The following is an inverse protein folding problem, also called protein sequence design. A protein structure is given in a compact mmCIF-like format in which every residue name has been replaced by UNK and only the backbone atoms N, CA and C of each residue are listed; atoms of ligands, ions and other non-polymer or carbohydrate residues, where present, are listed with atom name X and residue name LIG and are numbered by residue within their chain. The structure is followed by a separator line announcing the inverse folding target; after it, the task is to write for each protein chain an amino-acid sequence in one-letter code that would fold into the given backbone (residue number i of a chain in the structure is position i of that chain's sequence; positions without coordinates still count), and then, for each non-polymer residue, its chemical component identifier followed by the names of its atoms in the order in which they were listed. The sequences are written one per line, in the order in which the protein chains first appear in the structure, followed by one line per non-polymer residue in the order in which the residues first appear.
data_IF_801501114066
#
_entry.id   IF_801501114066
#
_cell.length_a   1.000
_cell.length_b   1.000
_cell.length_c   1.000
_cell.angle_alpha   90.00
_cell.angle_beta   90.00
_cell.angle_gamma   90.00
#
_symmetry.space_group_name_H-M   'P 1'
#
loop_
_entity.id
_entity.type
_entity.pdbx_description
1 polymer ?
#
# COMPACT_ATOMS: atom_id res chain seq x y z
N UNK A 1 -20.10 12.23 -45.39
CA UNK A 1 -19.51 11.67 -46.70
C UNK A 1 -18.04 12.35 -46.91
N UNK A 2 -17.43 11.46 -46.45
CA UNK A 2 -15.95 11.94 -46.80
C UNK A 2 -15.12 10.36 -46.79
N UNK A 3 -14.27 10.18 -48.15
CA UNK A 3 -14.31 8.91 -48.40
C UNK A 3 -12.71 8.28 -48.13
N UNK A 4 -12.75 7.27 -47.65
CA UNK A 4 -11.12 6.12 -47.25
C UNK A 4 -11.19 5.77 -48.05
N UNK A 5 -9.34 6.45 -48.47
CA UNK A 5 -8.86 5.22 -49.60
C UNK A 5 -8.38 4.34 -48.58
N UNK A 6 -8.14 2.97 -48.99
CA UNK A 6 -7.33 1.99 -48.28
C UNK A 6 -5.68 2.31 -48.61
N UNK A 7 -5.05 2.11 -48.08
CA UNK A 7 -3.33 1.85 -47.81
C UNK A 7 -2.92 0.44 -48.52
N UNK A 8 -2.40 0.26 -49.81
CA UNK A 8 -2.47 -1.27 -50.50
C UNK A 8 -1.03 -2.07 -49.43
N UNK A 9 -1.34 -3.22 -49.33
CA UNK A 9 -0.93 -4.30 -48.33
C UNK A 9 0.57 -4.59 -48.96
N UNK A 10 1.22 -3.54 -49.07
CA UNK A 10 2.21 -3.74 -50.02
C UNK A 10 3.32 -3.09 -49.12
N UNK A 11 3.13 -2.12 -48.48
CA UNK A 11 3.87 -1.73 -47.44
C UNK A 11 4.42 -1.99 -46.03
N UNK A 12 3.63 -2.41 -45.60
CA UNK A 12 3.52 -3.31 -44.50
C UNK A 12 4.34 -4.63 -44.53
N UNK A 13 5.10 -5.51 -45.87
CA UNK A 13 6.49 -5.86 -45.41
C UNK A 13 7.37 -5.66 -45.51
N UNK A 14 7.65 -4.73 -45.65
CA UNK A 14 9.39 -4.20 -46.21
C UNK A 14 9.64 -2.81 -44.81
N UNK A 15 8.38 -2.76 -43.84
CA UNK A 15 8.97 -2.31 -42.36
C UNK A 15 9.33 -3.56 -41.58
N UNK A 16 8.98 -4.70 -41.61
CA UNK A 16 9.16 -5.92 -40.69
C UNK A 16 11.11 -6.46 -41.13
N UNK A 17 11.34 -5.82 -42.08
CA UNK A 17 12.54 -6.95 -42.52
C UNK A 17 13.80 -5.65 -42.33
N UNK A 18 13.43 -4.47 -42.00
CA UNK A 18 14.90 -3.65 -42.23
C UNK A 18 14.96 -3.01 -40.71
N UNK A 19 14.00 -3.42 -39.77
CA UNK A 19 14.07 -2.89 -38.65
C UNK A 19 15.23 -3.26 -37.55
N UNK A 20 15.74 -4.37 -37.37
CA UNK A 20 16.58 -5.18 -36.51
C UNK A 20 18.50 -4.24 -36.46
N UNK A 21 18.43 -3.23 -37.34
CA UNK A 21 19.99 -3.07 -37.64
C UNK A 21 19.87 -1.70 -36.72
N UNK A 22 19.19 -0.88 -35.93
CA UNK A 22 19.50 0.32 -35.73
C UNK A 22 19.37 0.52 -34.25
N UNK A 23 19.34 -0.41 -33.39
CA UNK A 23 19.73 -0.76 -31.99
C UNK A 23 20.49 -1.24 -31.36
N UNK A 24 21.98 -1.20 -31.98
CA UNK A 24 23.29 -1.27 -31.29
C UNK A 24 23.94 0.09 -31.07
N UNK A 25 23.23 1.12 -30.56
CA UNK A 25 23.89 2.50 -29.81
C UNK A 25 23.08 3.02 -28.63
N UNK A 26 23.53 2.70 -27.56
CA UNK A 26 23.21 2.92 -26.14
C UNK A 26 21.87 1.50 -25.72
N UNK A 27 22.34 0.83 -25.12
CA UNK A 27 21.64 0.61 -24.16
C UNK A 27 21.92 1.22 -22.46
N UNK A 28 20.93 2.16 -22.45
CA UNK A 28 21.66 3.09 -21.50
C UNK A 28 21.69 2.13 -19.70
N UNK A 29 22.94 2.13 -19.21
CA UNK A 29 23.26 1.48 -18.05
C UNK A 29 22.60 2.02 -17.49
N UNK A 30 21.42 1.21 -16.87
CA UNK A 30 20.08 0.96 -15.93
C UNK A 30 20.97 1.37 -14.86
N UNK A 31 20.29 2.30 -13.81
CA UNK A 31 20.75 2.53 -12.14
C UNK A 31 20.64 1.09 -11.88
N UNK A 32 21.68 1.07 -11.17
CA UNK A 32 21.85 -0.40 -10.27
C UNK A 32 20.31 -1.06 -9.37
N UNK A 33 19.55 0.20 -8.87
CA UNK A 33 18.76 -0.24 -8.07
C UNK A 33 17.44 -0.93 -9.54
N UNK A 34 17.55 -0.78 -10.22
CA UNK A 34 16.55 -1.96 -11.23
C UNK A 34 16.69 -3.24 -11.47
N UNK A 35 18.50 -3.11 -10.34
CA UNK A 35 18.14 -4.94 -10.44
C UNK A 35 18.33 -5.37 -9.34
N UNK A 36 18.21 -6.58 -9.35
CA UNK A 36 18.08 -7.29 -7.89
C UNK A 36 19.20 -7.03 -7.32
N UNK A 37 19.04 -6.65 -5.68
CA UNK A 37 20.13 -6.86 -4.81
C UNK A 37 20.84 -8.16 -4.47
N UNK A 38 22.53 -8.08 -3.48
CA UNK A 38 22.75 -9.13 -3.52
C UNK A 38 22.26 -9.30 -1.91
N UNK A 39 21.31 -8.08 -1.17
CA UNK A 39 20.63 -8.31 0.09
C UNK A 39 18.92 -8.57 -0.20
N UNK A 40 18.55 -9.14 -1.23
CA UNK A 40 17.13 -8.75 -1.01
C UNK A 40 15.99 -9.40 0.82
N UNK A 41 14.87 -8.45 0.74
CA UNK A 41 14.69 -8.87 2.37
C UNK A 41 14.61 -10.43 2.75
N UNK A 42 14.68 -10.71 3.94
CA UNK A 42 14.66 -11.70 4.30
C UNK A 42 13.66 -12.75 4.59
N UNK A 43 13.00 -13.93 3.58
CA UNK A 43 12.05 -14.16 3.96
C UNK A 43 12.76 -15.72 5.31
N UNK A 44 11.91 -15.84 6.84
CA UNK A 44 12.10 -15.93 7.53
C UNK A 44 11.78 -18.05 7.46
N UNK A 45 12.84 -18.75 8.00
CA UNK A 45 12.46 -20.40 7.77
C UNK A 45 11.49 -20.45 9.43
N UNK A 46 10.91 -21.72 9.47
CA UNK A 46 9.93 -21.94 10.35
C UNK A 46 10.83 -21.86 11.48
N UNK A 47 10.53 -21.63 12.58
CA UNK A 47 11.50 -21.29 14.19
C UNK A 47 11.56 -21.03 14.23
N UNK A 48 12.33 -19.47 13.25
CA UNK A 48 12.75 -18.60 13.41
C UNK A 48 12.48 -17.48 14.44
N UNK A 49 12.76 -16.94 14.88
CA UNK A 49 12.09 -15.73 16.28
C UNK A 49 11.84 -14.59 15.31
N UNK A 50 10.73 -13.82 15.60
CA UNK A 50 10.34 -12.25 15.26
C UNK A 50 11.55 -11.47 15.25
N UNK A 51 12.41 -11.04 16.37
CA UNK A 51 13.65 -10.81 16.59
C UNK A 51 14.51 -11.15 15.56
N UNK A 52 14.88 -11.89 15.77
CA UNK A 52 16.57 -12.60 14.39
C UNK A 52 15.24 -12.14 13.11
N UNK A 53 14.35 -12.40 12.58
CA UNK A 53 13.44 -11.73 11.44
C UNK A 53 13.71 -10.63 11.04
N UNK A 54 13.62 -9.62 12.12
CA UNK A 54 13.91 -7.77 12.19
C UNK A 54 15.40 -7.79 11.96
N UNK A 55 16.42 -8.53 12.85
CA UNK A 55 17.51 -7.88 12.41
C UNK A 55 18.13 -8.03 11.00
N UNK A 56 17.58 -9.45 10.93
CA UNK A 56 18.20 -10.00 9.72
C UNK A 56 17.92 -9.16 8.59
N UNK A 57 16.63 -8.53 8.46
CA UNK A 57 16.06 -6.98 7.54
C UNK A 57 16.51 -6.03 7.59
N UNK A 58 16.91 -5.47 8.57
CA UNK A 58 17.58 -4.15 8.99
C UNK A 58 19.03 -4.18 8.72
N UNK A 59 19.60 -5.18 8.77
CA UNK A 59 21.06 -5.34 7.94
C UNK A 59 20.54 -5.74 6.50
N UNK A 60 19.68 -6.47 5.82
CA UNK A 60 19.93 -6.43 4.57
C UNK A 60 19.46 -4.97 4.06
N UNK A 61 18.37 -4.60 4.40
CA UNK A 61 17.93 -3.35 3.94
C UNK A 61 19.14 -1.92 4.20
N UNK A 62 19.74 -2.21 4.94
CA UNK A 62 21.01 -1.11 5.28
C UNK A 62 22.20 -1.55 4.26
N UNK A 63 22.53 -2.85 3.98
CA UNK A 63 23.50 -2.72 2.55
C UNK A 63 22.92 -2.64 1.28
N UNK A 64 21.91 -2.66 1.21
CA UNK A 64 20.75 -2.45 -0.28
C UNK A 64 21.12 -0.84 -0.06
N UNK A 65 20.70 0.01 0.77
CA UNK A 65 19.85 1.54 0.71
C UNK A 65 21.93 1.74 0.92
N UNK A 66 22.70 1.54 1.31
CA UNK A 66 24.09 1.67 1.37
C UNK A 66 25.11 1.54 0.16
N UNK A 67 24.67 0.45 -0.50
CA UNK A 67 25.28 0.25 -2.16
C UNK A 67 24.85 0.66 -2.86
N UNK A 68 23.13 1.31 -3.06
CA UNK A 68 22.50 1.57 -3.87
C UNK A 68 21.73 3.07 -4.42
N UNK A 69 21.89 3.42 -2.97
CA UNK A 69 21.39 4.92 -2.70
C UNK A 69 22.44 5.94 -1.86
N UNK A 70 23.15 5.44 -1.03
CA UNK A 70 23.79 6.27 -0.54
C UNK A 70 25.22 6.15 -0.48
N UNK A 71 25.77 5.40 -1.75
CA UNK A 71 26.79 5.41 -1.93
C UNK A 71 27.10 6.51 -2.78
N UNK A 72 25.90 6.54 -3.70
CA UNK A 72 25.98 8.35 -4.98
C UNK A 72 25.92 9.42 -4.20
N UNK A 73 25.01 9.55 -3.03
CA UNK A 73 24.91 10.94 -2.78
C UNK A 73 24.75 10.94 -1.31
N UNK A 74 25.00 11.55 -0.16
CA UNK A 74 24.48 11.67 1.15
C UNK A 74 23.08 11.59 1.75
N UNK A 75 22.70 11.99 0.69
CA UNK A 75 21.27 12.84 0.93
C UNK A 75 20.47 12.05 -0.02
N UNK A 76 20.08 10.77 -0.51
CA UNK A 76 19.53 10.41 -1.70
C UNK A 76 17.99 10.50 -1.48
N UNK A 77 17.32 10.95 0.10
CA UNK A 77 16.09 10.69 0.18
C UNK A 77 15.88 12.57 0.78
N UNK A 78 16.75 13.30 0.92
CA UNK A 78 17.12 14.36 1.54
C UNK A 78 17.46 14.54 2.91
N UNK A 79 17.78 15.25 3.84
CA UNK A 79 18.73 15.70 4.49
C UNK A 79 18.27 15.07 6.25
N UNK A 80 17.26 15.05 6.04
CA UNK A 80 16.20 14.64 7.13
C UNK A 80 15.93 13.32 7.21
N UNK A 81 16.57 12.30 6.43
CA UNK A 81 16.75 10.48 6.00
C UNK A 81 18.21 10.44 6.16
N UNK A 82 18.75 10.20 7.31
CA UNK A 82 20.00 9.42 7.20
C UNK A 82 19.76 8.30 7.13
N UNK A 83 20.55 7.14 7.19
CA UNK A 83 20.92 5.94 6.22
C UNK A 83 19.99 4.84 7.30
N UNK A 84 19.60 5.33 8.96
CA UNK A 84 19.24 4.47 9.89
C UNK A 84 17.90 4.82 10.26
N UNK A 85 17.55 5.89 9.87
CA UNK A 85 15.55 6.62 9.83
C UNK A 85 15.31 5.93 8.74
N UNK A 86 15.85 5.77 7.49
CA UNK A 86 15.47 4.76 6.16
C UNK A 86 15.35 3.16 6.66
N UNK A 87 16.67 2.89 7.05
CA UNK A 87 16.38 1.33 7.53
C UNK A 87 15.05 1.14 8.75
N UNK A 88 15.07 1.98 9.53
CA UNK A 88 13.39 1.91 10.48
C UNK A 88 12.21 1.85 9.75
N UNK A 89 12.10 2.82 8.73
CA UNK A 89 11.29 3.23 8.39
C UNK A 89 10.36 1.82 7.75
N UNK A 90 11.60 1.41 6.81
CA UNK A 90 11.32 0.34 5.76
C UNK A 90 11.45 -1.31 6.59
N UNK A 91 12.00 -1.31 7.55
CA UNK A 91 12.19 -2.29 8.10
C UNK A 91 10.85 -3.17 8.93
N UNK A 92 10.54 -4.70 9.29
CA UNK A 92 9.80 -5.32 9.96
C UNK A 92 9.98 -4.55 11.24
N UNK A 93 8.70 -4.37 12.19
CA UNK A 93 8.91 -4.02 13.54
C UNK A 93 7.63 -4.89 14.24
N UNK A 94 7.86 -4.97 15.47
CA UNK A 94 7.13 -5.32 16.95
C UNK A 94 6.94 -4.21 17.91
N UNK A 95 5.67 -4.11 18.19
CA UNK A 95 5.22 -3.58 19.59
C UNK A 95 4.59 -4.25 20.15
N UNK A 96 5.63 -4.88 21.29
CA UNK A 96 5.48 -5.83 22.62
C UNK A 96 4.61 -5.09 23.66
N UNK A 97 3.49 -6.15 24.10
CA UNK A 97 3.33 -5.44 25.30
C UNK A 97 3.54 -4.70 26.13
N UNK A 98 3.40 -4.18 26.82
CA UNK A 98 3.57 -3.20 28.19
C UNK A 98 3.63 -3.59 29.50
N UNK A 99 4.56 -4.34 30.04
CA UNK A 99 4.26 -5.41 31.25
C UNK A 99 3.52 -4.92 32.66
N UNK A 100 3.91 -3.39 32.72
CA UNK A 100 2.86 -3.20 34.04
C UNK A 100 1.72 -3.01 33.53
N UNK A 101 1.11 -2.85 32.24
CA UNK A 101 -0.36 -2.42 32.24
C UNK A 101 -1.25 -4.06 32.03
N UNK A 102 -0.48 -5.01 31.37
CA UNK A 102 -0.50 -6.54 31.90
C UNK A 102 -1.21 -7.01 32.67
N UNK A 103 -0.27 -6.79 34.29
CA UNK A 103 -0.42 -7.28 35.18
C UNK A 103 -1.82 -6.68 35.86
N UNK A 104 -2.42 -5.46 35.76
CA UNK A 104 -3.33 -4.55 36.00
C UNK A 104 -4.78 -5.11 35.18
N UNK A 105 -4.84 -5.95 34.19
CA UNK A 105 -5.93 -6.83 33.58
C UNK A 105 -5.77 -8.64 32.98
N UNK A 106 -5.46 -9.01 34.13
CA UNK A 106 -4.73 -10.22 33.94
C UNK A 106 -5.70 -11.35 33.29
N UNK A 107 -7.01 -10.74 33.06
CA UNK A 107 -8.46 -11.57 32.71
C UNK A 107 -8.64 -10.93 31.24
N UNK A 108 -8.09 -9.65 30.65
CA UNK A 108 -8.21 -9.23 29.53
C UNK A 108 -7.63 -10.33 28.52
N UNK A 109 -8.61 -10.29 27.29
CA UNK A 109 -8.30 -11.36 26.34
C UNK A 109 -6.99 -10.77 25.92
N UNK A 110 -6.09 -11.20 25.40
CA UNK A 110 -4.83 -10.54 24.75
C UNK A 110 -4.74 -10.51 22.97
N UNK A 111 -4.68 -9.35 22.65
CA UNK A 111 -5.11 -8.59 20.97
C UNK A 111 -3.27 -8.96 20.36
N UNK A 112 -3.95 -9.43 18.82
CA UNK A 112 -3.18 -9.66 18.27
C UNK A 112 -2.92 -9.00 16.90
N UNK A 113 -2.05 -8.01 16.33
CA UNK A 113 -2.24 -7.25 15.40
C UNK A 113 -1.09 -7.41 14.23
N UNK A 114 -1.57 -8.40 13.34
CA UNK A 114 -0.53 -8.74 12.42
C UNK A 114 -0.78 -7.34 11.09
N UNK A 115 0.35 -7.01 10.72
CA UNK A 115 0.47 -5.52 9.96
C UNK A 115 1.19 -6.02 8.54
N UNK A 116 0.03 -5.99 7.11
CA UNK A 116 0.90 -5.99 5.92
C UNK A 116 0.86 -5.27 4.96
N UNK A 117 1.49 -4.33 4.51
CA UNK A 117 1.52 -3.38 3.46
C UNK A 117 1.69 -3.39 2.04
N UNK A 118 1.01 -2.76 1.37
CA UNK A 118 0.68 -2.59 0.15
C UNK A 118 2.03 -3.08 -0.74
N UNK A 119 1.94 -2.93 -2.07
CA UNK A 119 3.06 -3.62 -3.17
C UNK A 119 3.56 -2.29 -3.28
N UNK A 120 4.66 -2.55 -3.50
CA UNK A 120 5.69 -1.49 -3.57
C UNK A 120 6.14 -0.43 -2.45
N UNK A 121 5.18 -1.02 -1.44
CA UNK A 121 5.06 -0.32 0.18
C UNK A 121 6.42 -0.98 0.66
N UNK A 122 6.45 -0.20 2.07
CA UNK A 122 6.86 -0.76 3.35
C UNK A 122 6.02 -1.06 4.25
N UNK A 123 6.39 -1.25 6.07
CA UNK A 123 5.56 -1.24 7.19
C UNK A 123 5.69 0.04 7.43
N UNK A 124 6.27 0.88 7.02
CA UNK A 124 6.32 1.82 7.53
C UNK A 124 4.60 2.78 7.26
N UNK A 125 4.34 2.40 5.98
CA UNK A 125 2.48 2.55 5.82
C UNK A 125 1.79 2.32 6.99
N UNK A 126 1.66 1.82 7.70
CA UNK A 126 1.28 1.01 8.73
C UNK A 126 1.53 1.65 10.37
N UNK A 127 2.94 2.21 10.61
CA UNK A 127 3.69 1.91 11.91
C UNK A 127 2.54 3.18 12.46
N UNK A 128 1.99 4.05 12.28
CA UNK A 128 1.33 4.67 13.10
C UNK A 128 0.21 4.37 13.51
N UNK A 129 -0.76 3.60 12.44
CA UNK A 129 -1.85 2.89 12.96
C UNK A 129 -1.40 1.92 14.44
N UNK A 130 -0.23 1.19 14.01
CA UNK A 130 0.50 0.13 14.82
C UNK A 130 0.81 0.66 16.26
N UNK A 131 0.76 2.15 16.55
CA UNK A 131 1.32 3.09 17.43
C UNK A 131 0.14 3.09 18.38
N UNK A 132 -0.86 3.77 17.49
CA UNK A 132 -1.87 3.69 17.71
C UNK A 132 -3.07 2.92 18.65
N UNK A 133 -2.78 1.55 18.03
CA UNK A 133 -3.43 0.16 18.80
C UNK A 133 -2.69 -0.40 19.54
N UNK A 134 -1.28 -0.16 20.06
CA UNK A 134 -0.53 -0.44 21.11
C UNK A 134 -0.60 0.54 22.27
N UNK A 135 -0.87 1.87 22.21
CA UNK A 135 -1.52 2.41 22.91
C UNK A 135 -2.90 2.27 23.41
N UNK A 136 -3.81 2.00 22.82
CA UNK A 136 -5.64 1.29 22.99
C UNK A 136 -5.20 0.08 23.36
N UNK A 137 -4.60 -0.67 23.08
CA UNK A 137 -4.45 -2.27 23.58
C UNK A 137 -2.83 -2.39 24.57
N UNK A 138 -2.35 -1.96 25.62
CA UNK A 138 -1.16 -1.89 26.08
C UNK A 138 -0.70 -3.19 25.86
N UNK A 139 -1.20 -4.22 26.31
CA UNK A 139 -1.27 -5.63 26.06
C UNK A 139 -1.29 -6.42 25.10
N UNK A 140 -1.26 -5.54 23.92
CA UNK A 140 -1.32 -6.38 22.25
C UNK A 140 0.47 -6.37 22.15
N UNK A 141 0.16 -7.51 21.02
CA UNK A 141 1.41 -7.44 20.39
C UNK A 141 0.91 -7.23 18.64
N UNK A 142 1.66 -6.21 18.75
CA UNK A 142 1.31 -5.59 17.17
C UNK A 142 3.56 -5.71 16.11
N UNK A 143 2.57 -6.50 15.09
CA UNK A 143 3.70 -6.48 14.36
C UNK A 143 3.48 -6.33 12.55
N UNK A 144 4.64 -5.50 12.23
CA UNK A 144 4.30 -5.46 10.80
C UNK A 144 5.26 -6.03 10.03
N UNK A 145 5.43 -6.95 9.17
CA UNK A 145 5.88 -7.60 8.17
C UNK A 145 6.03 -6.99 6.64
N UNK A 146 7.87 -7.64 6.22
CA UNK A 146 8.35 -6.50 5.31
C UNK A 146 7.71 -7.78 4.42
N UNK A 147 6.84 -7.58 3.15
CA UNK A 147 6.74 -8.54 2.20
C UNK A 147 7.97 -8.91 1.17
N UNK A 148 8.39 -10.05 1.13
CA UNK A 148 9.36 -10.32 0.13
C UNK A 148 9.48 -9.47 -1.15
N UNK A 149 10.93 -8.95 -1.58
CA UNK A 149 10.97 -7.59 -2.40
C UNK A 149 10.84 -6.24 -2.33
N UNK A 150 10.11 -6.14 -1.15
CA UNK A 150 10.28 -5.03 -0.62
C UNK A 150 10.90 -4.27 0.18
N UNK A 151 11.18 -2.95 0.80
CA UNK A 151 11.98 -2.30 2.09
C UNK A 151 13.78 -2.18 1.65
N UNK A 152 14.25 -3.12 0.42
CA UNK A 152 15.51 -2.65 -0.44
C UNK A 152 15.57 -2.08 -1.54
N UNK A 153 15.62 -2.53 -2.58
CA UNK A 153 15.63 -2.26 -4.15
C UNK A 153 14.57 -2.14 -4.87
N UNK A 154 14.05 -1.95 -5.93
CA UNK A 154 12.83 -1.86 -6.38
C UNK A 154 13.52 -3.01 -7.96
N UNK A 155 13.82 -3.36 -7.89
CA UNK A 155 14.84 -4.78 -8.46
C UNK A 155 14.27 -5.97 -7.89
N UNK A 156 14.63 -5.81 -6.56
CA UNK A 156 14.16 -7.28 -5.45
C UNK A 156 13.19 -7.66 -6.08
N UNK A 157 12.03 -6.66 -6.47
CA UNK A 157 10.40 -7.52 -6.97
C UNK A 157 10.91 -7.99 -8.54
N UNK A 158 11.56 -8.14 -8.93
CA UNK A 158 11.52 -9.11 -10.06
C UNK A 158 11.55 -10.62 -10.20
N UNK A 159 12.16 -10.83 -8.73
CA UNK A 159 12.53 -12.60 -8.83
C UNK A 159 11.64 -13.19 -7.45
N UNK A 160 10.89 -12.13 -6.86
CA UNK A 160 10.00 -12.86 -5.97
C UNK A 160 8.95 -14.04 -6.30
N UNK A 161 8.50 -14.82 -5.43
CA UNK A 161 7.28 -15.57 -6.17
C UNK A 161 6.40 -15.45 -5.34
N UNK A 162 4.69 -15.13 -5.56
CA UNK A 162 3.33 -15.14 -4.82
C UNK A 162 3.87 -16.01 -3.43
N UNK A 163 4.28 -17.07 -3.91
CA UNK A 163 4.49 -18.08 -2.33
C UNK A 163 5.33 -17.84 -1.57
N UNK A 164 6.18 -16.54 -1.68
CA UNK A 164 7.17 -15.67 -0.73
C UNK A 164 6.15 -14.50 -0.02
N UNK A 165 5.33 -14.45 -0.68
CA UNK A 165 4.45 -13.11 0.22
C UNK A 165 3.22 -14.34 1.10
N UNK A 166 2.99 -15.21 0.73
CA UNK A 166 2.56 -16.02 1.69
C UNK A 166 2.65 -16.26 2.38
N UNK A 167 4.47 -17.18 2.23
CA UNK A 167 5.01 -17.93 3.11
C UNK A 167 4.88 -16.42 4.82
N UNK A 168 5.40 -14.85 4.31
CA UNK A 168 5.87 -14.25 5.30
C UNK A 168 3.93 -13.91 5.91
N UNK A 169 2.87 -13.83 5.18
CA UNK A 169 1.97 -13.75 6.28
C UNK A 169 1.69 -15.34 7.09
N UNK A 170 1.86 -16.65 6.55
CA UNK A 170 1.95 -17.30 7.50
C UNK A 170 2.92 -17.44 8.47
N UNK A 171 4.11 -16.48 8.38
CA UNK A 171 5.16 -16.70 9.33
C UNK A 171 4.36 -15.69 10.49
N UNK A 172 4.02 -14.69 9.95
CA UNK A 172 3.83 -13.48 10.84
C UNK A 172 2.21 -13.95 11.65
N UNK A 173 0.93 -14.69 11.48
CA UNK A 173 -0.40 -15.57 11.32
C UNK A 173 0.71 -16.40 12.61
N UNK A 174 1.38 -17.37 12.29
CA UNK A 174 1.84 -18.59 13.13
C UNK A 174 2.70 -18.44 14.25
N UNK A 175 2.97 -16.72 13.97
CA UNK A 175 4.12 -15.99 15.40
C UNK A 175 3.22 -15.83 16.46
N UNK A 176 1.98 -15.24 16.15
CA UNK A 176 1.25 -14.33 16.96
C UNK A 176 -0.11 -15.44 18.04
N UNK A 177 -0.58 -16.09 16.44
CA UNK A 177 -1.51 -17.00 17.14
C UNK A 177 -1.29 -18.00 18.49
N UNK A 178 0.27 -18.31 18.73
CA UNK A 178 0.52 -19.03 20.27
C UNK A 178 1.01 -17.67 21.16
N UNK A 179 0.56 -16.59 20.77
CA UNK A 179 1.20 -15.67 21.91
C UNK A 179 -0.28 -14.68 22.73
N UNK A 180 -1.15 -15.20 21.85
CA UNK A 180 -2.74 -14.27 21.77
C UNK A 180 -3.97 -14.93 21.90
N UNK A 181 -4.94 -14.33 22.29
CA UNK A 181 -6.17 -14.70 22.01
C UNK A 181 -6.94 -14.43 20.60
N UNK A 182 -6.72 -13.27 20.89
CA UNK A 182 -7.36 -12.94 19.65
C UNK A 182 -6.58 -12.07 18.27
N UNK A 183 -6.71 -13.07 17.53
CA UNK A 183 -5.85 -12.34 15.86
C UNK A 183 -6.33 -11.02 15.04
N UNK A 184 -5.45 -10.15 15.14
CA UNK A 184 -6.79 -9.17 13.92
C UNK A 184 -5.87 -9.24 12.57
N UNK A 185 -6.31 -9.70 11.17
CA UNK A 185 -5.24 -9.10 10.47
C UNK A 185 -5.42 -7.61 9.53
N UNK A 186 -4.54 -7.04 9.57
CA UNK A 186 -4.79 -5.53 9.06
C UNK A 186 -3.89 -5.43 8.00
N UNK A 187 -4.78 -5.20 6.76
CA UNK A 187 -3.77 -5.46 5.66
C UNK A 187 -4.58 -3.96 4.74
N UNK A 188 -3.29 -3.50 3.83
CA UNK A 188 -3.17 -2.19 3.42
C UNK A 188 -2.77 -2.44 1.63
N UNK A 189 -3.78 -2.06 0.92
CA UNK A 189 -3.80 -2.74 -0.64
C UNK A 189 -3.67 -3.85 -0.88
N UNK A 190 -2.66 -4.56 -1.56
CA UNK A 190 -2.36 -5.83 -1.71
C UNK A 190 -2.08 -6.53 -0.52
N UNK A 191 -1.83 -6.37 0.87
CA UNK A 191 -1.67 -6.77 2.36
C UNK A 191 -3.30 -7.08 2.39
N UNK A 192 -4.19 -6.44 2.36
CA UNK A 192 -5.85 -6.86 2.41
C UNK A 192 -5.81 -7.91 1.31
N UNK A 193 -5.37 -8.14 0.48
CA UNK A 193 -5.51 -9.00 -0.80
C UNK A 193 -5.09 -10.25 -0.34
N UNK A 194 -3.82 -10.37 0.31
CA UNK A 194 -3.01 -11.46 1.62
C UNK A 194 -3.53 -11.95 2.24
N UNK A 195 -4.20 -11.11 2.99
CA UNK A 195 -4.75 -11.16 4.29
C UNK A 195 -6.44 -12.08 4.10
N UNK A 196 -6.96 -11.82 3.02
CA UNK A 196 -8.23 -12.78 2.29
C UNK A 196 -7.52 -13.88 1.97
N UNK A 197 -6.75 -13.97 1.44
CA UNK A 197 -5.65 -15.18 0.43
C UNK A 197 -5.42 -16.17 1.91
N UNK A 198 -4.98 -15.41 2.58
CA UNK A 198 -4.41 -16.36 3.91
C UNK A 198 -5.51 -16.86 4.25
N UNK A 199 -6.97 -16.49 4.83
CA UNK A 199 -8.36 -17.19 5.25
C UNK A 199 -8.51 -17.71 4.33
N UNK A 200 -8.71 -17.76 2.77
CA UNK A 200 -9.17 -18.60 1.84
C UNK A 200 -8.13 -20.12 1.69
N UNK A 201 -6.92 -19.56 1.85
CA UNK A 201 -5.86 -21.08 1.99
C UNK A 201 -6.89 -21.87 3.48
N UNK A 202 -6.98 -20.94 4.74
CA UNK A 202 -6.71 -21.78 5.95
C UNK A 202 -8.53 -21.01 6.35
N UNK A 203 -9.37 -21.55 6.11
CA UNK A 203 -10.96 -21.47 6.07
C UNK A 203 -11.22 -22.12 7.56
N UNK A 204 -10.52 -22.95 8.25
CA UNK A 204 -10.31 -23.39 9.52
C UNK A 204 -9.93 -22.90 10.67
N UNK A 205 -9.25 -21.95 10.17
CA UNK A 205 -8.51 -21.05 10.82
C UNK A 205 -8.96 -20.16 11.72
N UNK A 206 -9.22 -20.80 13.41
CA UNK A 206 -10.08 -20.41 13.93
C UNK A 206 -9.61 -18.91 14.87
N UNK A 207 -8.02 -18.78 14.81
CA UNK A 207 -7.59 -18.09 15.49
C UNK A 207 -7.72 -16.37 14.70
N UNK A 208 -8.07 -16.69 13.21
CA UNK A 208 -8.56 -14.84 13.14
C UNK A 208 -9.41 -14.62 13.60
N UNK A 209 -9.71 -13.52 14.63
CA UNK A 209 -10.63 -12.68 15.14
C UNK A 209 -11.64 -11.72 13.93
N UNK A 210 -10.95 -10.89 13.27
CA UNK A 210 -11.52 -10.33 12.39
C UNK A 210 -10.32 -9.58 11.21
N UNK A 211 -10.88 -9.26 10.32
CA UNK A 211 -9.86 -7.97 9.17
C UNK A 211 -10.05 -6.47 9.40
N UNK A 212 -9.04 -6.00 9.34
CA UNK A 212 -9.67 -4.48 8.89
C UNK A 212 -8.19 -4.27 7.67
N UNK A 213 -9.44 -4.03 6.68
CA UNK A 213 -9.08 -3.66 5.11
C UNK A 213 -8.88 -2.17 4.73
N UNK A 214 -7.97 -1.60 4.86
CA UNK A 214 -7.13 -0.35 4.32
C UNK A 214 -6.94 -0.05 3.07
N UNK A 215 -7.84 0.64 2.19
CA UNK A 215 -7.53 0.49 0.26
C UNK A 215 -7.51 -0.55 -0.31
N UNK A 216 -8.46 -1.56 -0.02
CA UNK A 216 -7.86 -2.92 -0.36
C UNK A 216 -8.26 -3.18 -1.43
N UNK A 217 -6.76 -3.57 -2.29
CA UNK A 217 -6.60 -3.79 -3.62
C UNK A 217 -6.87 -4.82 -4.37
N UNK A 218 -8.34 -5.46 -4.26
CA UNK A 218 -8.85 -6.54 -4.73
C UNK A 218 -9.14 -6.60 -6.09
N UNK A 219 -8.82 -5.36 -6.70
CA UNK A 219 -8.76 -5.12 -8.13
C UNK A 219 -8.18 -4.04 -8.72
N UNK A 220 -7.48 -3.87 -9.63
CA UNK A 220 -7.20 -2.73 -9.98
C UNK A 220 -8.06 -1.49 -11.04
N UNK A 221 -7.93 -0.79 -10.74
CA UNK A 221 -8.87 0.66 -11.64
C UNK A 221 -8.23 0.54 -12.86
N UNK A 222 -7.22 -0.16 -13.46
CA UNK A 222 -6.97 -0.06 -14.96
C UNK A 222 -7.02 -1.82 -15.11
N UNK A 223 -7.98 -2.14 -16.63
CA UNK A 223 -8.45 -3.43 -16.93
C UNK A 223 -7.16 -3.96 -17.52
N UNK A 224 -5.96 -2.87 -17.85
CA UNK A 224 -4.93 -3.50 -18.45
C UNK A 224 -3.74 -4.29 -17.76
N UNK A 225 -4.03 -4.92 -16.22
CA UNK A 225 -3.36 -5.10 -15.61
C UNK A 225 -3.29 -6.52 -15.32
N UNK A 226 -4.78 -7.03 -16.35
CA UNK A 226 -5.12 -8.21 -16.43
C UNK A 226 -4.18 -8.85 -18.05
N UNK A 227 -3.23 -8.64 -18.46
CA UNK A 227 -1.42 -8.63 -19.52
C UNK A 227 -0.50 -8.98 -18.61
N UNK A 228 -0.50 -8.46 -17.99
CA UNK A 228 0.60 -8.06 -16.78
C UNK A 228 1.27 -9.68 -16.62
N UNK A 229 0.72 -10.75 -16.56
CA UNK A 229 1.25 -11.85 -16.59
C UNK A 229 2.43 -12.39 -17.99
N UNK A 230 1.36 -11.47 -19.02
CA UNK A 230 1.88 -11.76 -20.14
C UNK A 230 3.19 -11.27 -20.72
N UNK A 231 2.89 -9.80 -20.25
CA UNK A 231 4.07 -9.07 -20.58
C UNK A 231 4.88 -8.99 -20.06
N UNK A 232 4.81 -9.76 -18.62
CA UNK A 232 6.14 -9.15 -17.89
C UNK A 232 7.95 -10.18 -18.65
N UNK A 233 7.18 -11.02 -19.79
CA UNK A 233 8.02 -11.51 -20.41
C UNK A 233 9.13 -10.77 -21.71
N UNK A 234 8.12 -9.31 -21.91
CA UNK A 234 8.32 -8.72 -23.02
C UNK A 234 8.57 -7.08 -22.74
N UNK A 235 8.52 -7.15 -21.40
CA UNK A 235 8.23 -5.35 -20.68
C UNK A 235 8.24 -5.62 -19.30
N UNK A 236 9.83 -5.32 -18.76
CA UNK A 236 10.50 -5.40 -17.77
C UNK A 236 9.39 -4.42 -16.43
N UNK A 237 9.32 -3.29 -16.70
CA UNK A 237 8.75 -2.21 -16.09
C UNK A 237 7.51 -1.62 -16.26
N UNK A 238 6.31 -1.64 -15.24
CA UNK A 238 5.14 -1.07 -15.26
C UNK A 238 6.20 0.76 -15.37
N UNK A 239 6.54 0.89 -14.81
CA UNK A 239 6.98 2.48 -14.56
C UNK A 239 8.58 2.34 -13.45
N UNK A 240 9.02 3.01 -14.25
CA UNK A 240 10.48 3.94 -13.50
C UNK A 240 10.31 5.38 -12.92
N UNK A 241 9.81 5.41 -11.68
CA UNK A 241 10.06 6.68 -10.80
C UNK A 241 11.19 7.01 -10.23
N UNK A 242 11.51 8.07 -9.76
CA UNK A 242 12.25 8.66 -9.40
C UNK A 242 12.76 8.20 -7.93
N UNK A 243 11.85 7.22 -7.32
CA UNK A 243 11.81 6.74 -6.07
C UNK A 243 12.80 7.28 -5.10
N UNK A 244 12.02 8.29 -4.36
CA UNK A 244 12.58 10.18 -4.03
C UNK A 244 11.89 9.58 -2.49
N UNK A 245 10.92 8.86 -2.21
CA UNK A 245 10.23 8.42 -0.90
C UNK A 245 11.26 7.80 -0.28
N UNK A 246 11.33 7.96 0.99
CA UNK A 246 12.29 7.61 1.70
C UNK A 246 11.30 5.84 2.21
N UNK A 247 10.23 6.09 2.11
CA UNK A 247 9.34 4.74 2.70
C UNK A 247 9.08 3.54 1.91
N UNK A 248 9.35 4.24 0.75
CA UNK A 248 8.55 3.15 -0.28
C UNK A 248 9.32 3.34 -1.84
N UNK A 249 9.14 2.73 -2.68
CA UNK A 249 8.88 2.60 -4.02
C UNK A 249 8.19 3.02 -4.84
N UNK A 250 8.65 4.10 -5.61
CA UNK A 250 7.71 4.68 -7.02
C UNK A 250 7.80 3.95 -8.28
N UNK A 251 9.07 2.95 -8.30
CA UNK A 251 9.20 2.05 -9.00
C UNK A 251 8.67 0.63 -9.41
N UNK A 252 7.79 0.30 -10.38
CA UNK A 252 7.18 -1.28 -10.16
C UNK A 252 7.38 -2.06 -11.23
N UNK A 253 8.24 -2.86 -11.04
CA UNK A 253 8.58 -4.21 -11.99
C UNK A 253 7.36 -4.35 -12.72
N UNK A 254 7.30 -5.31 -13.93
CA UNK A 254 5.74 -5.86 -14.92
C UNK A 254 5.87 -6.94 -13.56
N UNK A 255 6.58 -7.43 -13.66
CA UNK A 255 6.84 -9.20 -12.70
C UNK A 255 5.49 -8.85 -11.08
N UNK A 256 6.29 -7.73 -10.41
CA UNK A 256 5.33 -7.29 -9.13
C UNK A 256 3.58 -7.12 -9.61
N UNK A 257 3.59 -6.27 -10.78
CA UNK A 257 2.33 -6.57 -11.44
C UNK A 257 1.55 -7.83 -11.58
N UNK A 258 2.44 -8.36 -12.08
CA UNK A 258 1.72 -10.27 -12.43
C UNK A 258 1.22 -10.69 -11.36
N UNK A 259 2.05 -10.93 -10.34
CA UNK A 259 1.67 -11.22 -8.65
C UNK A 259 0.90 -10.77 -8.12
N UNK A 260 0.44 -9.52 -7.97
CA UNK A 260 -0.70 -8.88 -7.79
C UNK A 260 -1.55 -9.04 -8.47
N UNK A 261 -1.55 -9.25 -9.75
CA UNK A 261 -2.84 -9.72 -10.64
C UNK A 261 -2.80 -10.95 -10.32
N UNK A 262 -2.46 -12.13 -10.11
CA UNK A 262 -3.07 -13.22 -9.78
C UNK A 262 -3.14 -13.55 -8.28
N UNK A 263 -2.56 -13.10 -7.84
CA UNK A 263 -3.32 -13.00 -5.86
C UNK A 263 -4.64 -12.35 -5.96
N UNK A 264 -5.00 -11.44 -6.69
CA UNK A 264 -6.15 -10.63 -6.85
C UNK A 264 -7.17 -11.55 -7.63
N UNK A 265 -6.97 -11.94 -8.61
CA UNK A 265 -7.90 -13.20 -9.53
C UNK A 265 -8.51 -14.19 -8.88
N UNK A 266 -7.58 -14.56 -8.23
CA UNK A 266 -7.65 -16.45 -7.13
C UNK A 266 -8.38 -15.32 -5.83
N UNK A 267 -8.09 -14.59 -5.47
CA UNK A 267 -9.11 -14.11 -4.15
C UNK A 267 -10.35 -13.75 -4.63
N UNK A 268 -10.91 -12.87 -6.17
CA UNK A 268 -11.89 -12.93 -6.80
C UNK A 268 -13.11 -14.11 -7.18
N UNK A 269 -11.87 -14.90 -7.44
CA UNK A 269 -12.35 -16.53 -8.23
C UNK A 269 -12.89 -16.99 -6.65
N UNK A 270 -12.81 -16.82 -5.86
CA UNK A 270 -12.85 -17.17 -4.73
C UNK A 270 -14.31 -16.58 -3.83
N UNK A 271 -14.18 -15.74 -4.34
CA UNK A 271 -15.75 -14.68 -3.84
C UNK A 271 -17.12 -15.43 -3.61
N UNK A 272 -17.20 -16.65 -4.24
CA UNK A 272 -18.48 -17.56 -3.83
C UNK A 272 -18.46 -18.29 -2.52
N UNK A 273 -17.40 -18.22 -1.69
CA UNK A 273 -17.38 -18.43 -0.71
C UNK A 273 -17.76 -16.78 0.46
N UNK A 274 -18.80 -17.65 1.43
CA UNK A 274 -19.31 -16.73 2.52
C UNK A 274 -17.89 -16.31 3.52
N UNK A 275 -17.33 -15.08 3.42
CA UNK A 275 -16.72 -14.89 4.40
C UNK A 275 -17.22 -13.97 5.99
N UNK A 276 -17.60 -15.16 6.45
CA UNK A 276 -18.19 -14.91 7.97
C UNK A 276 -17.29 -14.54 9.20
N UNK A 277 -16.17 -13.40 8.82
CA UNK A 277 -15.51 -12.78 9.89
C UNK A 277 -15.84 -11.55 9.44
N UNK A 278 -15.48 -11.16 10.72
CA UNK A 278 -15.45 -9.56 11.27
C UNK A 278 -15.07 -9.15 10.32
N UNK A 279 -15.73 -7.64 9.49
CA UNK A 279 -14.27 -7.34 8.38
C UNK A 279 -14.87 -6.02 8.82
N UNK A 280 -13.97 -4.96 9.20
CA UNK A 280 -13.59 -3.71 9.31
C UNK A 280 -13.55 -3.10 7.73
N UNK A 281 -13.39 -2.12 6.97
CA UNK A 281 -12.81 -1.18 5.17
C UNK A 281 -12.90 -0.27 5.71
N UNK A 282 -12.06 0.15 5.15
CA UNK A 282 -11.73 1.22 4.84
C UNK A 282 -11.46 2.08 3.44
N UNK A 283 -12.10 2.69 2.83
CA UNK A 283 -11.99 2.95 1.09
C UNK A 283 -12.24 4.54 0.33
N UNK A 284 -11.33 5.07 -0.24
CA UNK A 284 -11.93 6.80 -0.69
C UNK A 284 -12.32 6.30 -2.31
N UNK A 285 -13.41 7.25 -1.94
CA UNK A 285 -14.22 6.84 -3.56
C UNK A 285 -13.27 7.45 -4.36
N UNK A 286 -12.11 8.23 -4.58
CA UNK A 286 -12.05 9.03 -5.72
C UNK A 286 -10.22 8.16 -5.66
N UNK A 287 -10.25 7.20 -5.15
CA UNK A 287 -8.91 6.26 -5.34
C UNK A 287 -8.83 5.33 -6.70
N UNK A 288 -7.69 5.95 -7.51
CA UNK A 288 -7.41 5.91 -9.05
C UNK A 288 -6.44 4.86 -8.90
N UNK A 289 -6.36 3.97 -8.31
CA UNK A 289 -5.07 3.16 -7.91
C UNK A 289 -5.84 1.80 -8.03
N UNK A 290 -7.09 0.95 -7.37
CA UNK A 290 -7.52 0.27 -7.19
C UNK A 290 -9.36 0.59 -7.40
N UNK A 291 -9.98 -0.67 -7.86
CA UNK A 291 -11.41 -0.80 -7.81
C UNK A 291 -12.21 -0.51 -6.81
N UNK A 292 -12.73 0.63 -6.31
CA UNK A 292 -13.28 0.93 -5.22
C UNK A 292 -14.92 0.68 -5.20
N UNK A 293 -15.42 0.86 -6.26
CA UNK A 293 -16.92 0.26 -6.54
C UNK A 293 -16.96 -1.74 -6.17
N UNK A 294 -15.55 -2.21 -6.89
CA UNK A 294 -15.47 -3.21 -7.03
C UNK A 294 -15.08 -4.10 -5.24
N UNK A 295 -14.27 -3.14 -4.81
CA UNK A 295 -14.54 -3.02 -3.03
C UNK A 295 -15.58 -3.49 -1.96
N UNK A 296 -16.35 -2.40 -2.16
CA UNK A 296 -17.77 -2.24 -2.20
C UNK A 296 -18.53 -2.99 -2.28
N UNK A 297 -18.65 -3.56 -3.39
CA UNK A 297 -19.79 -4.68 -4.03
C UNK A 297 -19.16 -5.86 -3.38
N UNK A 298 -17.97 -6.48 -2.56
CA UNK A 298 -16.92 -7.59 -2.08
C UNK A 298 -17.94 -7.46 -0.77
N UNK A 299 -17.74 -6.05 -0.24
CA UNK A 299 -17.85 -6.38 1.33
C UNK A 299 -19.58 -6.20 1.33
N UNK A 300 -20.68 -5.90 0.27
CA UNK A 300 -21.94 -6.23 0.85
C UNK A 300 -22.37 -7.05 0.03
N UNK A 301 -21.86 -8.18 -0.94
CA UNK A 301 -21.90 -9.61 -1.21
C UNK A 301 -21.40 -10.67 -0.74
N UNK A 302 -20.10 -10.60 -0.15
CA UNK A 302 -19.06 -11.47 0.22
C UNK A 302 -19.19 -11.55 1.58
N UNK A 303 -18.98 -10.43 2.51
CA UNK A 303 -19.17 -10.29 3.75
C UNK A 303 -20.17 -11.04 4.92
N UNK A 304 -20.85 -12.30 4.67
CA UNK A 304 -21.53 -12.57 5.70
C UNK A 304 -21.68 -12.04 7.41
N UNK A 305 -20.56 -12.00 7.80
CA UNK A 305 -20.32 -11.19 9.83
C UNK A 305 -21.48 -10.28 9.68
N UNK A 306 -22.20 -10.01 10.75
CA UNK A 306 -23.66 -9.17 11.04
C UNK A 306 -22.36 -8.24 11.98
N UNK A 307 -21.03 -8.70 12.22
CA UNK A 307 -19.90 -7.75 13.05
C UNK A 307 -18.77 -6.58 11.56
N UNK A 308 -19.57 -6.31 10.63
CA UNK A 308 -19.38 -5.73 9.46
C UNK A 308 -19.40 -4.09 9.68
N UNK A 309 -17.82 -3.15 9.26
CA UNK A 309 -18.50 -1.77 9.11
C UNK A 309 -17.69 -1.64 7.65
N UNK A 310 -18.28 -0.65 6.94
CA UNK A 310 -17.23 0.11 5.72
C UNK A 310 -17.45 1.49 5.55
N UNK A 311 -16.66 2.42 5.78
CA UNK A 311 -15.85 3.37 5.79
C UNK A 311 -15.33 4.11 4.21
N UNK A 312 -16.65 4.98 3.76
CA UNK A 312 -15.95 5.20 2.56
C UNK A 312 -16.44 6.79 2.55
N UNK A 313 -14.46 7.25 2.59
CA UNK A 313 -14.54 8.36 2.13
C UNK A 313 -15.27 9.15 0.92
N UNK A 314 -15.82 10.40 0.85
CA UNK A 314 -16.00 10.72 -0.42
C UNK A 314 -16.00 12.00 -0.41
N UNK A 315 -15.07 12.84 -1.24
CA UNK A 315 -15.34 14.23 -1.48
C UNK A 315 -16.37 14.91 -2.22
N UNK A 316 -16.68 16.11 -1.58
CA UNK A 316 -17.59 17.01 -2.10
C UNK A 316 -17.57 17.48 -3.72
N UNK A 317 -16.10 17.24 -4.09
CA UNK A 317 -15.90 17.97 -5.43
C UNK A 317 -16.10 17.28 -6.44
N UNK A 318 -15.67 15.47 -5.91
CA UNK A 318 -16.00 14.64 -7.39
C UNK A 318 -17.41 14.16 -6.86
N UNK A 319 -17.94 14.01 -5.75
CA UNK A 319 -19.32 13.56 -5.29
C UNK A 319 -18.65 11.70 -5.77
N UNK A 320 -18.24 11.09 -5.51
CA UNK A 320 -17.47 9.34 -5.66
C UNK A 320 -18.27 8.84 -4.66
N UNK A 321 -19.34 8.23 -5.26
CA UNK A 321 -20.47 7.81 -3.90
C UNK A 321 -20.23 6.00 -4.73
N UNK A 322 -20.46 5.08 -3.64
CA UNK A 322 -20.29 3.90 -3.94
C UNK A 322 -21.35 3.42 -5.02
N UNK A 323 -21.42 2.50 -5.39
CA UNK A 323 -22.18 2.13 -6.42
C UNK A 323 -23.13 0.98 -5.75
N UNK A 324 -23.16 0.53 -4.62
CA UNK A 324 -23.83 -0.21 -3.79
C UNK A 324 -24.02 0.01 -2.11
N UNK A 325 -25.33 -0.27 -1.19
CA UNK A 325 -25.49 -0.09 -0.13
C UNK A 325 -26.18 -1.05 0.34
N UNK A 326 -25.34 -1.03 1.48
CA UNK A 326 -25.74 -2.38 2.49
C UNK A 326 -25.94 -2.30 3.94
N UNK A 327 -25.94 -2.75 4.60
CA UNK A 327 -25.70 -2.87 5.93
C UNK A 327 -24.20 -2.73 6.51
N UNK A 328 -23.81 -1.81 7.46
CA UNK A 328 -22.38 -1.75 8.00
C UNK A 328 -21.55 -0.36 7.23
N UNK A 329 -22.35 -0.44 5.90
CA UNK A 329 -21.86 1.24 5.18
C UNK A 329 -22.17 2.03 5.14
N UNK A 330 -20.83 3.13 5.83
CA UNK A 330 -21.30 4.34 6.31
C UNK A 330 -20.43 5.47 4.80
N UNK A 331 -20.85 6.23 4.46
CA UNK A 331 -20.20 6.99 3.48
C UNK A 331 -19.77 8.47 4.87
N UNK A 332 -18.55 9.39 4.79
CA UNK A 332 -18.26 10.10 5.38
C UNK A 332 -17.38 11.15 4.22
N UNK A 333 -18.34 12.32 4.48
CA UNK A 333 -18.01 13.34 3.26
C UNK A 333 -16.85 14.04 3.43
N UNK A 334 -16.16 14.02 3.23
CA UNK A 334 -15.01 14.56 3.39
C UNK A 334 -14.67 16.24 2.70
N UNK A 335 -15.52 17.26 3.89
CA UNK A 335 -15.29 18.25 4.20
C UNK A 335 -14.52 19.12 4.87
N UNK A 336 -12.91 19.66 4.51
CA UNK A 336 -11.97 19.99 5.91
C UNK A 336 -12.47 21.73 5.64
N UNK A 337 -13.16 22.20 6.14
CA UNK A 337 -12.63 23.27 6.30
C UNK A 337 -11.74 24.48 6.57
N UNK A 338 -11.03 24.92 5.68
CA UNK A 338 -9.56 25.52 6.30
C UNK A 338 -7.85 24.32 6.07
N UNK A 339 -8.09 23.61 5.71
CA UNK A 339 -7.29 22.47 5.87
C UNK A 339 -6.95 21.99 4.19
N UNK A 340 -5.88 22.76 3.53
CA UNK A 340 -5.31 21.87 2.20
C UNK A 340 -5.19 20.79 1.77
N UNK A 341 -6.68 20.56 2.18
CA UNK A 341 -7.23 18.98 1.67
C UNK A 341 -8.44 19.49 1.10
N UNK A 342 -8.55 18.08 -0.15
CA UNK A 342 -9.91 18.14 -1.01
C UNK A 342 -9.93 16.39 -0.71
N UNK A 343 -9.65 15.83 -1.45
CA UNK A 343 -9.80 14.28 -1.29
C UNK A 343 -8.80 13.40 -0.44
N UNK A 344 -9.22 11.76 -0.69
CA UNK A 344 -8.39 10.60 -0.60
C UNK A 344 -8.06 10.40 -1.32
N UNK A 345 -6.53 10.03 -1.48
CA UNK A 345 -5.67 9.43 -2.56
C UNK A 345 -6.03 7.95 -1.89
N UNK A 346 -5.50 6.79 -3.09
CA UNK A 346 -4.98 5.41 -2.45
C UNK A 346 -4.47 5.28 -1.03
N UNK A 347 -3.45 6.04 -1.14
CA UNK A 347 -2.77 6.08 0.30
C UNK A 347 -2.57 6.89 1.61
N UNK A 348 -3.25 7.63 1.26
CA UNK A 348 -4.03 8.72 2.22
C UNK A 348 -5.29 8.42 3.55
N UNK A 349 -4.99 7.30 3.86
CA UNK A 349 -5.58 6.23 4.80
C UNK A 349 -5.62 6.03 6.02
N UNK A 350 -4.52 5.30 6.44
CA UNK A 350 -3.24 4.79 7.27
C UNK A 350 -2.43 5.96 8.52
N UNK A 351 -2.13 6.88 7.81
CA UNK A 351 -0.95 8.03 8.28
C UNK A 351 -2.16 9.29 8.93
N UNK A 352 -1.84 9.58 9.89
CA UNK A 352 -2.13 10.91 10.84
C UNK A 352 -1.64 12.21 10.04
N UNK A 353 -2.48 13.49 10.28
CA UNK A 353 -2.16 14.48 9.69
C UNK A 353 -0.78 14.85 10.49
N UNK A 354 -0.06 14.71 11.56
CA UNK A 354 0.77 14.80 12.11
C UNK A 354 2.40 13.84 12.09
N UNK A 355 2.00 12.94 11.33
CA UNK A 355 3.18 12.19 10.28
C UNK A 355 3.73 12.91 9.98
N UNK A 356 5.69 12.78 10.85
CA UNK A 356 6.77 13.50 10.17
C UNK A 356 6.89 13.32 8.46
N UNK A 357 6.63 12.20 8.50
CA UNK A 357 7.01 12.12 6.60
C UNK A 357 6.21 12.75 5.67
N UNK A 358 4.48 12.08 6.06
CA UNK A 358 3.41 12.14 5.22
C UNK A 358 1.85 13.23 5.71
N UNK A 359 2.66 13.44 6.72
CA UNK A 359 1.52 14.20 7.24
C UNK A 359 1.23 15.53 6.38
N UNK A 360 0.78 16.82 6.52
CA UNK A 360 0.11 18.01 6.71
C UNK A 360 1.48 18.63 6.20
N UNK A 361 2.30 18.56 7.34
CA UNK A 361 3.48 19.25 7.24
C UNK A 361 5.40 18.72 7.31
N UNK A 362 4.43 17.23 6.91
CA UNK A 362 5.49 16.42 6.56
C UNK A 362 7.30 16.38 6.02
N UNK A 363 8.27 15.56 6.09
CA UNK A 363 8.87 16.03 5.16
C UNK A 363 8.98 15.37 3.85
N UNK A 364 7.84 14.85 3.25
CA UNK A 364 7.77 14.46 1.40
C UNK A 364 6.23 14.69 1.45
N UNK A 365 6.39 15.47 -0.06
CA UNK A 365 4.87 15.85 -0.70
C UNK A 365 5.60 14.76 -1.97
N UNK A 366 4.18 14.46 -2.15
CA UNK A 366 3.97 13.51 -3.54
C UNK A 366 3.60 14.25 -4.73
N UNK A 367 4.99 15.05 -4.87
CA UNK A 367 5.02 15.76 -6.21
C UNK A 367 5.58 15.27 -7.50
N UNK A 368 5.51 13.71 -8.04
CA UNK A 368 6.37 13.50 -9.02
C UNK A 368 5.54 13.54 -10.55
N UNK A 369 4.41 13.71 -10.24
CA UNK A 369 4.00 14.70 -11.27
C UNK A 369 4.37 15.64 -12.22
N UNK A 370 4.42 16.30 -11.48
CA UNK A 370 5.67 17.85 -12.11
C UNK A 370 6.90 17.66 -12.50
N UNK A 371 7.81 16.20 -11.82
CA UNK A 371 8.95 15.95 -12.35
C UNK A 371 9.78 16.66 -13.73
N UNK A 372 8.29 16.62 -14.93
CA UNK A 372 9.25 17.31 -16.23
C UNK A 372 9.15 18.64 -16.26
N UNK A 373 8.72 19.30 -15.26
CA UNK A 373 8.62 21.01 -14.89
C UNK A 373 9.19 20.98 -13.52
N UNK A 374 10.33 21.38 -13.56
CA UNK A 374 11.04 21.74 -12.37
C UNK A 374 10.40 23.50 -11.62
N UNK A 375 10.02 24.20 -12.09
CA UNK A 375 9.16 25.12 -11.34
C UNK A 375 8.15 24.69 -11.11
N UNK A 376 7.22 24.16 -11.17
CA UNK A 376 6.05 23.57 -11.07
C UNK A 376 6.34 22.18 -9.93
N UNK A 377 7.89 21.71 -9.84
CA UNK A 377 7.81 20.19 -9.07
C UNK A 377 8.60 21.23 -7.56
N UNK A 378 9.51 22.32 -7.90
CA UNK A 378 9.82 22.89 -6.63
C UNK A 378 8.89 23.60 -6.15
N UNK A 379 7.56 24.60 -6.61
CA UNK A 379 6.48 24.91 -6.20
C UNK A 379 5.52 24.01 -5.32
N UNK A 380 5.77 22.63 -5.85
CA UNK A 380 4.74 21.36 -5.10
C UNK A 380 5.30 21.25 -4.10
N UNK A 381 6.66 21.62 -4.32
CA UNK A 381 7.43 20.62 -2.68
C UNK A 381 7.61 21.61 -1.72
N UNK A 382 7.78 22.82 -2.57
CA UNK A 382 8.28 23.93 -1.11
C UNK A 382 7.10 24.89 -1.29
N UNK A 383 5.76 24.96 -1.62
CA UNK A 383 5.25 26.25 -1.78
C UNK A 383 3.77 25.48 -0.75
N UNK A 384 3.28 25.75 0.54
CA UNK A 384 2.28 25.42 0.68
C UNK A 384 1.35 25.91 1.04
N UNK A 385 1.24 27.46 0.91
CA UNK A 385 0.10 28.24 0.51
C UNK A 385 -0.53 28.01 -0.71
N UNK A 386 0.36 27.42 -1.71
CA UNK A 386 -0.66 27.84 -3.44
C UNK A 386 -0.46 25.88 -3.76
N UNK A 387 -0.28 24.90 -2.62
CA UNK A 387 -0.39 23.47 -2.96
C UNK A 387 -1.82 23.07 -2.01
N UNK A 388 -2.22 22.08 -2.41
CA UNK A 388 -3.32 21.55 -1.36
C UNK A 388 -2.90 19.91 -2.00
N UNK A 389 -3.79 19.06 -1.17
CA UNK A 389 -3.85 17.89 -1.08
C UNK A 389 -4.65 16.84 -1.41
N UNK A 390 -4.69 16.32 -2.59
CA UNK A 390 -5.83 15.63 -3.31
C UNK A 390 -5.85 14.25 -4.11
N UNK A 391 -6.67 13.27 -4.71
CA UNK A 391 -5.90 13.12 -5.98
C UNK A 391 -5.68 13.23 -7.00
N UNK A 392 -4.81 12.75 -7.63
CA UNK A 392 -4.44 13.58 -9.02
C UNK A 392 -5.62 14.11 -10.37
N UNK A 393 -6.48 12.98 -10.33
CA UNK A 393 -7.78 13.12 -11.15
C UNK A 393 -8.23 14.38 -10.98
N UNK A 394 -8.24 15.25 -9.35
CA UNK A 394 -9.12 16.79 -9.59
C UNK A 394 -8.06 17.63 -10.25
N UNK A 395 -7.48 17.28 -11.16
CA UNK A 395 -6.89 18.56 -11.39
C UNK A 395 -7.19 18.51 -12.99
N UNK A 396 -6.74 20.17 -13.25
CA UNK A 396 -7.77 20.27 -14.39
C UNK A 396 -6.65 20.87 -15.85
N UNK A 397 -6.46 20.43 -17.16
CA UNK A 397 -5.51 20.49 -18.40
C UNK A 397 -4.29 21.37 -17.41
N UNK A 398 -4.41 22.76 -16.97
CA UNK A 398 -2.95 23.05 -16.17
C UNK A 398 -2.68 22.34 -15.16
N UNK A 399 -2.56 20.95 -14.88
CA UNK A 399 -2.62 20.27 -13.51
C UNK A 399 -2.49 20.75 -12.37
N UNK A 400 -3.81 21.75 -12.32
CA UNK A 400 -4.17 22.66 -10.91
C UNK A 400 -5.72 22.07 -10.64
N UNK A 401 -6.09 22.45 -9.43
CA UNK A 401 -7.23 22.63 -8.51
C UNK A 401 -7.36 23.52 -8.18
N UNK A 402 -8.23 24.25 -8.73
CA UNK A 402 -8.72 26.01 -8.09
C UNK A 402 -7.70 26.57 -8.17
N UNK A 403 -6.63 26.89 -9.28
CA UNK A 403 -5.41 27.80 -9.65
C UNK A 403 -4.42 27.05 -8.55
N UNK A 404 -4.38 26.21 -7.38
CA UNK A 404 -3.26 26.05 -6.67
C UNK A 404 -2.68 24.38 -7.35
N UNK A 405 -1.61 24.11 -7.25
CA UNK A 405 -1.08 22.75 -7.43
C UNK A 405 -1.11 21.86 -6.57
N UNK A 406 -1.30 20.38 -7.10
CA UNK A 406 -2.31 19.20 -6.15
C UNK A 406 -0.74 18.34 -5.81
N UNK A 407 -0.72 18.34 -4.47
CA UNK A 407 0.20 17.37 -4.31
C UNK A 407 -0.68 16.01 -3.34
N UNK A 408 -0.28 15.10 -4.23
CA UNK A 408 -1.16 13.80 -4.31
C UNK A 408 -1.17 13.70 -2.45
N UNK A 409 -2.88 13.07 -2.06
CA UNK A 409 -2.89 13.30 -0.44
C UNK A 409 -2.30 11.99 -0.16
N UNK A 410 -1.65 12.20 1.09
CA UNK A 410 -0.61 11.09 1.37
C UNK A 410 -1.35 10.86 3.10
N UNK A 411 -2.01 11.56 3.63
CA UNK A 411 -2.40 11.29 5.18
C UNK A 411 -4.16 11.44 5.13
N UNK A 412 -4.52 11.07 6.47
CA UNK A 412 -5.97 10.97 6.43
C UNK A 412 -6.54 12.12 7.61
N UNK A 413 -6.81 13.37 7.40
CA UNK A 413 -7.64 14.50 8.18
C UNK A 413 -8.49 13.85 9.26
N UNK A 414 -9.01 12.84 8.71
CA UNK A 414 -10.04 11.89 9.78
C UNK A 414 -9.47 10.63 10.11
N UNK A 415 -8.42 10.80 10.63
CA UNK A 415 -7.50 9.68 11.33
C UNK A 415 -8.04 9.10 12.82
N UNK A 416 -8.60 10.14 13.44
CA UNK A 416 -8.70 9.37 14.59
C UNK A 416 -10.29 9.47 14.82
N UNK A 417 -10.91 9.79 13.88
CA UNK A 417 -12.61 9.17 14.12
C UNK A 417 -12.18 7.71 13.56
N UNK A 418 -11.94 8.00 12.17
CA UNK A 418 -11.29 6.04 11.88
C UNK A 418 -10.86 5.39 12.68
N UNK A 419 -9.91 5.61 13.70
CA UNK A 419 -9.25 5.02 14.56
C UNK A 419 -10.44 4.45 15.71
N UNK A 420 -11.01 5.59 16.29
CA UNK A 420 -12.24 5.69 17.13
C UNK A 420 -13.10 4.63 16.49
N UNK A 421 -13.40 4.27 15.54
CA UNK A 421 -14.69 3.66 14.41
C UNK A 421 -13.73 1.83 14.67
N UNK A 422 -12.50 1.95 14.16
CA UNK A 422 -11.84 0.47 14.60
C UNK A 422 -11.80 0.17 15.57
N UNK A 423 -11.68 1.13 17.14
CA UNK A 423 -11.51 0.35 18.26
C UNK A 423 -13.19 -0.16 18.53
N UNK A 424 -14.17 0.40 18.14
CA UNK A 424 -15.83 0.27 18.40
C UNK A 424 -15.54 -0.82 17.58
N UNK A 425 -14.81 -1.25 16.45
CA UNK A 425 -15.19 -2.05 15.96
C UNK A 425 -15.06 -3.74 16.57
N UNK A 426 -13.49 -3.78 16.76
CA UNK A 426 -12.80 -4.55 17.70
C UNK A 426 -13.41 -5.12 18.82
N UNK A 427 -13.86 -4.38 19.73
CA UNK A 427 -14.06 -4.62 21.02
C UNK A 427 -15.55 -4.77 20.59
N UNK A 428 -16.32 -4.81 19.95
CA UNK A 428 -17.60 -4.74 19.45
C UNK A 428 -18.71 -3.82 20.84
N UNK A 429 -17.85 -2.52 20.91
CA UNK A 429 -19.18 -2.05 21.85
C UNK A 429 -18.45 -0.43 21.58
N UNK A 430 -19.40 0.55 20.91
CA UNK A 430 -19.24 1.58 21.04
C UNK A 430 -19.80 2.95 21.50
N UNK A 431 -19.90 2.05 22.91
CA UNK A 431 -20.09 2.92 24.24
C UNK A 431 -18.68 3.39 24.49
N UNK A 432 -18.48 5.16 23.78
CA UNK A 432 -17.88 5.97 24.49
C UNK A 432 -18.61 7.13 25.12
#
# INVERSE_FOLDING_TARGET
MKMWKPLSRTLLLVVLILFPLYLFGYIPILDSRYQPSASPAYLPAAGVSFVDYMEQNRSRIREALSSHYYSKTDWPFGADYPIETVVQMRAPFELAPVSDSCEQEPDAARKGFLLIHGLTDSPYLLSDLASSLNQQYPCSYVRGVLVPGHGTVPGDLMNVELSDWRQIVQYGVTGLESLVDQLYLIGYSSGSTLALDYLQENPQNASISGLILLSPGLAAAQSGIAMAPWLKYLVRWVGRGADTDAAKYDSMPMHAAALFYEVTAKVRRAQTNELNRPVFMVVSGDDTTVDTSYAAEFFCTAVSSSQRQLIWYRSLETGSSPPVSCSGLEIVDVAVPDARFVSHSHVAISMPPENEHYGLDGNYSVCTSYLDNPAEYSGCVDDDINTLYGENTLRDENRRFQGKLVRRATFNPFYQEMLASMVCFIDGDCSN
#
